data_IF_128207633587
#
_entry.id   IF_128207633587
#
_cell.length_a   1.000
_cell.length_b   1.000
_cell.length_c   1.000
_cell.angle_alpha   90.00
_cell.angle_beta   90.00
_cell.angle_gamma   90.00
#
_symmetry.space_group_name_H-M   'P 1'
#
loop_
_entity.id
_entity.type
_entity.pdbx_description
1 polymer ?
#
# COMPACT_ATOMS: atom_id res chain seq x y z
N UNK A 1 5.71 61.51 -71.60
CA UNK A 1 5.46 60.28 -70.63
C UNK A 1 5.36 60.70 -69.51
N UNK A 2 4.68 60.48 -68.10
CA UNK A 2 3.51 59.24 -68.16
C UNK A 2 2.76 60.48 -67.46
N UNK A 3 1.51 59.97 -67.10
CA UNK A 3 0.39 60.13 -66.82
C UNK A 3 -0.14 59.37 -65.01
N UNK A 4 -0.45 60.12 -63.67
CA UNK A 4 -1.24 60.03 -63.01
C UNK A 4 -1.46 58.96 -61.79
N UNK A 5 -1.95 59.55 -61.23
CA UNK A 5 -2.89 58.75 -60.13
C UNK A 5 -2.24 57.97 -58.76
N UNK A 6 -2.56 59.02 -57.71
CA UNK A 6 -3.42 58.36 -56.39
C UNK A 6 -3.97 56.75 -56.63
N UNK A 7 -3.32 56.13 -55.72
CA UNK A 7 -5.02 55.00 -54.82
C UNK A 7 -4.22 54.52 -53.79
N UNK A 8 -4.07 54.37 -52.52
CA UNK A 8 -5.25 53.36 -52.18
C UNK A 8 -4.96 53.37 -50.26
N UNK A 9 -5.65 53.81 -49.45
CA UNK A 9 -5.52 53.46 -48.29
C UNK A 9 -5.80 51.82 -47.77
N UNK A 10 -4.89 51.15 -46.85
CA UNK A 10 -5.11 50.03 -46.34
C UNK A 10 -4.45 50.63 -44.71
N UNK A 11 -5.42 51.56 -44.46
CA UNK A 11 -5.27 50.96 -42.92
C UNK A 11 -5.08 49.75 -42.39
N UNK A 12 -4.44 49.03 -41.90
CA UNK A 12 -3.75 47.93 -41.57
C UNK A 12 -4.02 48.01 -39.60
N UNK A 13 -5.65 47.20 -39.74
CA UNK A 13 -5.94 47.43 -38.55
C UNK A 13 -5.29 46.78 -37.24
N UNK A 14 -4.57 47.45 -36.46
CA UNK A 14 -4.29 46.67 -35.59
C UNK A 14 -5.08 46.25 -34.64
N UNK A 15 -5.35 44.76 -35.11
CA UNK A 15 -5.53 43.67 -34.40
C UNK A 15 -5.49 43.82 -32.51
N UNK A 16 -5.97 44.20 -31.94
CA UNK A 16 -5.47 43.99 -30.17
C UNK A 16 -4.91 42.59 -30.24
N UNK A 17 -3.87 42.63 -29.47
CA UNK A 17 -3.53 41.03 -29.27
C UNK A 17 -4.30 40.94 -27.78
N UNK A 18 -5.54 40.07 -28.25
CA UNK A 18 -6.34 39.26 -27.21
C UNK A 18 -5.86 37.60 -27.00
N UNK A 19 -4.55 38.13 -26.82
CA UNK A 19 -4.58 36.37 -26.21
C UNK A 19 -3.79 36.34 -24.84
N UNK A 20 -4.37 37.05 -23.96
CA UNK A 20 -4.16 37.11 -22.28
C UNK A 20 -4.74 35.41 -22.31
N UNK A 21 -3.47 34.56 -22.52
CA UNK A 21 -3.65 33.49 -21.62
C UNK A 21 -3.50 33.31 -20.47
N UNK A 22 -5.08 33.08 -19.92
CA UNK A 22 -5.55 33.19 -18.88
C UNK A 22 -4.60 31.59 -17.85
N UNK A 23 -3.47 31.90 -17.44
CA UNK A 23 -2.58 30.66 -17.33
C UNK A 23 -3.39 30.42 -16.51
N UNK A 24 -4.22 29.07 -16.44
CA UNK A 24 -5.21 28.42 -15.49
C UNK A 24 -4.50 28.45 -14.44
N UNK A 25 -4.60 29.25 -13.14
CA UNK A 25 -3.38 28.93 -12.00
C UNK A 25 -4.72 27.16 -11.49
N UNK A 26 -3.45 26.28 -11.64
CA UNK A 26 -3.57 25.01 -11.59
C UNK A 26 -2.87 25.23 -10.05
N UNK A 27 -4.59 25.32 -9.19
CA UNK A 27 -4.73 24.69 -8.16
C UNK A 27 -3.68 23.56 -7.53
N UNK A 28 -2.54 24.04 -6.78
CA UNK A 28 -1.68 22.61 -6.67
C UNK A 28 -2.74 21.22 -5.89
N UNK A 29 -3.31 20.31 -6.75
CA UNK A 29 -3.82 19.40 -5.98
C UNK A 29 -3.06 18.58 -5.00
N UNK A 30 -1.96 18.82 -4.91
CA UNK A 30 -1.10 17.96 -3.96
C UNK A 30 -1.56 18.38 -2.50
N UNK A 31 -1.89 19.14 -1.80
CA UNK A 31 -2.60 19.39 -0.79
C UNK A 31 -3.69 18.92 -0.31
N UNK A 32 -4.83 18.55 -0.77
CA UNK A 32 -6.07 18.22 -1.09
C UNK A 32 -5.99 16.92 -0.43
N UNK A 33 -4.63 15.74 -1.38
CA UNK A 33 -4.85 14.38 -1.23
C UNK A 33 -3.80 14.34 0.18
N UNK A 34 -3.14 15.35 0.27
CA UNK A 34 -2.33 14.81 1.44
C UNK A 34 -3.07 15.22 2.96
N UNK A 35 -4.19 15.82 3.00
CA UNK A 35 -5.36 15.96 4.16
C UNK A 35 -6.27 15.35 4.13
N UNK A 36 -6.71 14.74 2.68
CA UNK A 36 -7.81 13.23 2.88
C UNK A 36 -6.88 12.17 3.38
N UNK A 37 -5.04 12.02 3.14
CA UNK A 37 -4.79 10.75 3.76
C UNK A 37 -4.83 10.62 4.92
N UNK A 38 -4.62 12.00 5.23
CA UNK A 38 -4.57 12.24 7.00
C UNK A 38 -5.54 11.89 7.67
N UNK A 39 -6.56 12.22 7.31
CA UNK A 39 -7.60 11.57 7.85
C UNK A 39 -7.44 10.71 7.66
N UNK A 40 -7.59 9.88 6.58
CA UNK A 40 -8.06 8.60 6.63
C UNK A 40 -6.75 7.81 7.49
N UNK A 41 -5.51 7.88 8.04
CA UNK A 41 -4.62 7.72 8.91
C UNK A 41 -5.44 7.74 10.29
N UNK A 42 -5.94 8.94 10.37
CA UNK A 42 -6.26 9.08 11.51
C UNK A 42 -7.57 8.46 12.15
N UNK A 43 -8.26 8.17 11.02
CA UNK A 43 -9.45 7.82 11.08
C UNK A 43 -9.29 5.60 11.56
N UNK A 44 -8.23 5.47 11.10
CA UNK A 44 -7.89 3.87 11.06
C UNK A 44 -7.50 3.85 12.56
N UNK A 45 -6.62 4.78 12.88
CA UNK A 45 -5.56 4.99 14.00
C UNK A 45 -7.16 4.48 15.12
N UNK A 46 -7.44 5.52 15.41
CA UNK A 46 -8.88 6.08 16.53
C UNK A 46 -9.14 4.63 16.21
N UNK A 47 -9.82 3.98 15.16
CA UNK A 47 -10.77 2.38 15.11
C UNK A 47 -9.96 1.59 15.97
N UNK A 48 -8.67 1.66 15.26
CA UNK A 48 -7.55 0.51 15.90
C UNK A 48 -7.52 0.07 17.34
N UNK A 49 -7.22 1.82 17.71
CA UNK A 49 -7.12 1.88 19.31
C UNK A 49 -8.47 1.61 20.03
N UNK A 50 -9.24 1.97 19.70
CA UNK A 50 -10.68 1.97 19.95
C UNK A 50 -11.37 0.41 20.39
N UNK A 51 -10.80 -0.30 19.27
CA UNK A 51 -11.00 -1.51 19.14
C UNK A 51 -9.96 -2.66 20.46
N UNK A 52 -8.82 -2.36 19.86
CA UNK A 52 -7.77 -2.84 21.36
C UNK A 52 -8.72 -2.51 22.78
N UNK A 53 -8.89 -1.25 23.07
CA UNK A 53 -9.06 -1.00 24.51
C UNK A 53 -10.53 -1.74 24.56
N UNK A 54 -11.47 -2.09 23.86
CA UNK A 54 -12.84 -2.66 24.22
C UNK A 54 -12.19 -4.09 24.14
N UNK A 55 -11.51 -4.54 23.25
CA UNK A 55 -11.25 -6.48 23.68
C UNK A 55 -9.85 -6.12 25.16
N UNK A 56 -9.29 -5.12 25.22
CA UNK A 56 -8.36 -5.25 26.61
C UNK A 56 -9.09 -5.33 27.57
N UNK A 57 -10.41 -4.80 27.28
CA UNK A 57 -11.47 -4.45 28.69
C UNK A 57 -12.19 -5.56 28.44
N UNK A 58 -12.42 -6.47 27.96
CA UNK A 58 -13.79 -7.08 27.71
C UNK A 58 -12.41 -8.43 28.29
N UNK A 59 -10.88 -8.97 27.96
CA UNK A 59 -10.25 -9.81 28.11
C UNK A 59 -9.78 -10.05 29.81
N UNK A 60 -10.16 -8.68 30.14
CA UNK A 60 -9.72 -7.79 31.52
C UNK A 60 -10.87 -8.58 32.55
N UNK A 61 -12.03 -8.29 32.11
CA UNK A 61 -12.99 -8.97 33.14
C UNK A 61 -13.18 -10.39 33.21
N UNK A 62 -12.54 -10.98 32.12
CA UNK A 62 -12.58 -13.01 31.59
C UNK A 62 -11.14 -13.39 32.86
N UNK A 63 -10.32 -12.18 33.43
CA UNK A 63 -8.92 -12.70 34.00
C UNK A 63 -8.21 -14.06 33.54
N UNK A 64 -7.74 -13.41 31.87
CA UNK A 64 -7.10 -14.00 31.15
C UNK A 64 -5.15 -14.09 31.31
N UNK A 65 -5.33 -13.88 33.08
CA UNK A 65 -4.10 -14.05 33.43
C UNK A 65 -3.83 -15.48 34.23
N UNK A 66 -2.14 -16.20 33.71
CA UNK A 66 -2.07 -17.49 34.51
C UNK A 66 -0.23 -17.39 34.72
N UNK A 67 -0.43 -17.90 35.78
CA UNK A 67 1.14 -18.16 36.06
C UNK A 67 2.06 -16.10 35.74
N UNK A 68 1.37 -14.98 36.09
CA UNK A 68 1.45 -13.73 35.68
C UNK A 68 2.05 -13.90 33.94
N UNK A 69 1.27 -14.40 33.27
CA UNK A 69 1.74 -14.32 31.70
C UNK A 69 -0.10 -13.94 31.10
N UNK A 70 -0.36 -12.37 30.88
CA UNK A 70 -1.49 -12.12 30.55
C UNK A 70 -1.46 -12.35 28.72
N UNK A 71 -2.34 -13.19 28.42
CA UNK A 71 -2.81 -13.73 27.14
C UNK A 71 -3.40 -12.87 26.31
N UNK A 72 -3.89 -12.12 26.83
CA UNK A 72 -4.78 -10.96 26.39
C UNK A 72 -4.34 -10.26 25.43
N UNK A 73 -3.44 -9.82 25.49
CA UNK A 73 -2.12 -9.06 24.35
C UNK A 73 -1.48 -9.65 23.33
N UNK A 74 -0.98 -11.33 23.78
CA UNK A 74 -0.85 -12.04 22.52
C UNK A 74 -1.90 -12.37 21.54
N UNK A 75 -3.17 -12.63 22.17
CA UNK A 75 -4.21 -12.64 21.75
C UNK A 75 -4.41 -11.25 20.08
N UNK A 76 -4.49 -10.12 21.04
CA UNK A 76 -4.53 -8.82 20.28
C UNK A 76 -3.65 -8.94 19.32
N UNK A 77 -2.23 -9.48 19.36
CA UNK A 77 -0.97 -9.22 18.87
C UNK A 77 -1.24 -10.68 17.55
N UNK A 78 -1.79 -11.71 17.47
CA UNK A 78 -2.18 -12.97 16.46
C UNK A 78 -3.08 -12.35 15.58
N UNK A 79 -4.18 -11.64 16.11
CA UNK A 79 -5.70 -10.74 14.96
C UNK A 79 -4.75 -10.00 13.98
N UNK A 80 -4.21 -9.43 14.83
CA UNK A 80 -3.38 -7.85 14.22
C UNK A 80 -2.31 -8.28 12.74
N UNK A 81 -1.93 -9.40 13.58
CA UNK A 81 -0.80 -9.95 12.89
C UNK A 81 -1.12 -10.73 11.66
N UNK A 82 -2.11 -11.81 11.86
CA UNK A 82 -3.25 -12.25 10.23
C UNK A 82 -3.74 -11.06 9.85
N UNK A 83 -4.35 -10.22 10.63
CA UNK A 83 -5.63 -9.10 9.58
C UNK A 83 -4.07 -8.83 8.32
N UNK A 84 -3.46 -8.15 8.83
CA UNK A 84 -2.15 -7.62 8.62
C UNK A 84 -2.05 -8.36 7.07
N UNK A 85 -1.19 -9.54 7.35
CA UNK A 85 -1.07 -10.53 6.45
C UNK A 85 -1.90 -10.31 5.38
N UNK A 86 -3.39 -10.73 5.70
CA UNK A 86 -4.51 -10.70 4.63
C UNK A 86 -4.90 -9.47 3.57
N UNK A 87 -4.69 -8.41 4.70
CA UNK A 87 -4.88 -6.91 3.76
C UNK A 87 -3.62 -6.70 2.62
N UNK A 88 -1.96 -7.14 3.55
CA UNK A 88 -1.06 -7.23 2.44
C UNK A 88 -1.05 -8.34 1.21
N UNK A 89 -2.03 -9.36 1.53
CA UNK A 89 -1.80 -10.03 0.00
C UNK A 89 -3.36 -9.22 -0.46
N UNK A 90 -4.17 -9.39 0.28
CA UNK A 90 -5.25 -7.96 -0.78
C UNK A 90 -5.32 -7.27 -1.56
N UNK A 91 -4.59 -5.52 -0.60
CA UNK A 91 -4.70 -4.90 -1.44
C UNK A 91 -3.53 -4.59 -2.31
N UNK A 92 -1.85 -5.42 -1.88
CA UNK A 92 -0.87 -5.02 -2.54
C UNK A 92 -0.47 -6.36 -3.86
N UNK A 93 -0.80 -7.91 -3.13
CA UNK A 93 -0.85 -8.45 -4.04
C UNK A 93 -2.09 -8.54 -4.95
N UNK A 94 -3.13 -8.70 -4.74
CA UNK A 94 -4.73 -9.11 -5.64
C UNK A 94 -5.24 -7.25 -6.02
N UNK A 95 -4.37 -6.43 -5.38
CA UNK A 95 -5.53 -5.03 -6.04
C UNK A 95 -4.29 -4.34 -6.42
N UNK A 96 -3.42 -3.45 -6.59
CA UNK A 96 -2.23 -3.07 -6.69
C UNK A 96 -2.95 -1.29 -7.11
N UNK A 97 -3.70 -1.17 -8.11
CA UNK A 97 -3.59 0.16 -8.44
C UNK A 97 -4.98 0.60 -7.83
N UNK A 98 -5.71 0.16 -7.33
CA UNK A 98 -7.42 0.29 -6.64
C UNK A 98 -7.39 0.57 -4.95
N UNK A 99 -6.49 -0.37 -4.73
CA UNK A 99 -6.19 -0.61 -2.96
C UNK A 99 -5.46 0.51 -2.57
N UNK A 100 -4.99 1.23 -3.10
CA UNK A 100 -3.82 2.01 -1.90
C UNK A 100 -4.39 2.80 -0.94
N UNK A 101 -5.11 3.81 -1.40
CA UNK A 101 -5.81 4.33 -0.16
C UNK A 101 -6.78 3.75 0.77
N UNK A 102 -7.42 2.21 0.87
CA UNK A 102 -8.13 1.50 1.67
C UNK A 102 -6.28 0.79 2.31
N UNK A 103 -5.40 0.44 1.50
CA UNK A 103 -4.23 -0.06 2.37
C UNK A 103 -3.84 0.29 3.21
N UNK A 104 -3.43 1.73 2.74
CA UNK A 104 -2.78 3.12 3.84
C UNK A 104 -3.94 3.26 5.28
N UNK A 105 -5.59 2.88 4.85
CA UNK A 105 -6.25 3.08 6.05
C UNK A 105 -6.54 1.92 7.14
N UNK A 106 -6.57 0.78 5.88
CA UNK A 106 -6.63 0.00 6.86
C UNK A 106 -5.58 -1.30 7.20
N UNK A 107 -4.54 -1.14 6.58
CA UNK A 107 -3.37 -1.79 7.21
C UNK A 107 -2.09 -1.22 7.81
N UNK A 108 -1.88 0.11 7.28
CA UNK A 108 -0.94 1.01 8.01
C UNK A 108 -1.49 1.65 9.21
N UNK A 109 -2.67 2.59 9.40
CA UNK A 109 -3.07 2.85 10.25
C UNK A 109 -3.71 2.21 11.46
N UNK A 110 -5.05 1.51 11.15
CA UNK A 110 -6.22 0.94 11.90
C UNK A 110 -5.38 -0.58 12.43
N UNK A 111 -4.72 -1.37 11.70
CA UNK A 111 -3.87 -2.56 11.96
C UNK A 111 -2.90 -2.18 12.96
N UNK A 112 -2.19 -0.94 12.80
CA UNK A 112 -1.21 -0.96 13.51
C UNK A 112 -1.43 -0.44 14.78
N UNK A 113 -2.19 0.45 15.08
CA UNK A 113 -2.54 0.90 16.14
C UNK A 113 -3.61 -0.05 17.22
N UNK A 114 -4.42 -0.82 16.76
CA UNK A 114 -4.84 -2.03 17.14
C UNK A 114 -3.61 -2.88 17.75
N UNK A 115 -2.62 -2.96 17.13
CA UNK A 115 -1.93 -4.09 17.93
C UNK A 115 -1.01 -3.57 19.14
N UNK A 116 -0.35 -3.94 20.11
CA UNK A 116 -0.28 -3.49 21.32
C UNK A 116 1.51 -3.94 21.51
N UNK A 117 2.43 -3.59 20.86
CA UNK A 117 3.23 -3.60 21.39
C UNK A 117 4.29 -3.14 22.25
N UNK A 118 3.45 -1.93 22.70
CA UNK A 118 3.92 -1.18 23.73
C UNK A 118 3.29 -1.99 25.28
N UNK A 119 2.40 -2.82 25.17
CA UNK A 119 1.78 -3.19 26.28
C UNK A 119 2.77 -4.89 26.68
N UNK A 120 3.40 -5.38 25.43
CA UNK A 120 3.86 -6.49 25.40
C UNK A 120 5.10 -5.93 25.89
N UNK A 121 6.01 -4.66 25.93
CA UNK A 121 6.77 -4.40 26.77
C UNK A 121 6.62 -4.18 28.18
N UNK A 122 5.86 -3.54 28.32
CA UNK A 122 4.85 -3.15 29.92
C UNK A 122 5.32 -4.96 30.84
N UNK A 123 4.61 -5.91 29.75
CA UNK A 123 4.83 -7.46 30.49
C UNK A 123 5.65 -7.80 30.57
N UNK A 124 6.72 -7.98 29.94
CA UNK A 124 8.02 -7.84 29.50
C UNK A 124 9.09 -7.35 30.82
N UNK A 125 8.55 -6.05 30.70
CA UNK A 125 9.30 -5.32 32.38
C UNK A 125 8.59 -5.68 33.60
N UNK A 126 7.24 -6.30 33.51
CA UNK A 126 6.41 -6.77 34.97
C UNK A 126 7.75 -8.33 35.05
N UNK A 127 7.62 -9.47 33.84
CA UNK A 127 8.32 -10.66 34.39
C UNK A 127 9.67 -10.59 34.18
N UNK A 128 10.95 -9.48 34.04
CA UNK A 128 12.23 -9.52 34.18
C UNK A 128 11.82 -8.52 35.61
N UNK A 129 11.34 -8.30 36.02
CA UNK A 129 11.36 -8.35 37.63
C UNK A 129 10.99 -9.78 38.69
N UNK A 130 10.56 -10.48 38.10
CA UNK A 130 10.32 -12.02 38.47
C UNK A 130 11.85 -13.12 38.54
N UNK A 131 11.97 -13.83 39.53
CA UNK A 131 12.95 -15.07 39.32
C UNK A 131 13.14 -15.76 38.08
N UNK A 132 11.96 -15.81 37.46
CA UNK A 132 12.16 -17.05 36.49
C UNK A 132 12.17 -16.08 35.23
N UNK A 133 13.47 -16.21 34.46
CA UNK A 133 13.78 -15.51 33.43
C UNK A 133 13.49 -16.63 32.45
N UNK A 134 12.98 -17.79 32.90
CA UNK A 134 12.63 -18.92 31.36
C UNK A 134 11.80 -18.61 30.94
N UNK A 135 10.47 -18.21 31.84
CA UNK A 135 9.40 -17.32 31.27
C UNK A 135 9.12 -16.16 30.60
N UNK A 136 10.13 -15.74 31.00
CA UNK A 136 10.58 -14.14 30.21
C UNK A 136 11.01 -14.62 28.68
N UNK A 137 11.86 -15.64 28.36
CA UNK A 137 12.31 -15.66 27.34
C UNK A 137 11.54 -16.53 26.72
N UNK A 138 10.32 -17.27 27.53
CA UNK A 138 9.44 -18.32 26.60
C UNK A 138 8.14 -17.07 25.67
N UNK A 139 7.86 -16.64 26.82
CA UNK A 139 6.70 -15.21 26.63
C UNK A 139 7.09 -14.31 25.35
N UNK A 140 8.85 -13.90 25.59
CA UNK A 140 8.94 -13.14 24.30
C UNK A 140 9.03 -14.30 22.51
N UNK A 141 9.58 -15.62 22.94
CA UNK A 141 9.74 -15.97 21.75
C UNK A 141 8.25 -16.75 21.36
N UNK A 142 7.33 -17.00 22.24
CA UNK A 142 5.83 -17.56 21.63
C UNK A 142 4.84 -15.90 21.17
N UNK A 143 5.37 -14.70 21.55
CA UNK A 143 4.68 -13.48 20.94
C UNK A 143 5.16 -13.16 19.87
N UNK A 144 6.20 -12.91 19.29
CA UNK A 144 7.28 -12.41 18.00
C UNK A 144 7.00 -14.07 17.14
N UNK A 145 7.31 -15.55 17.77
CA UNK A 145 7.08 -16.35 16.39
C UNK A 145 5.47 -16.85 16.06
N UNK A 146 4.49 -16.46 17.20
CA UNK A 146 3.52 -16.69 16.54
C UNK A 146 2.78 -15.45 15.79
N UNK A 147 3.08 -14.18 15.74
CA UNK A 147 2.87 -13.21 14.99
C UNK A 147 3.40 -12.98 13.83
N UNK A 148 4.17 -13.94 13.11
CA UNK A 148 5.14 -14.36 12.01
C UNK A 148 4.53 -15.20 11.60
N UNK A 149 4.28 -16.51 11.96
CA UNK A 149 3.11 -17.38 11.78
C UNK A 149 1.55 -17.06 11.28
N UNK A 150 0.77 -16.69 12.08
CA UNK A 150 -0.12 -15.50 11.94
C UNK A 150 -0.12 -14.71 10.80
N UNK A 151 1.01 -13.74 10.64
CA UNK A 151 1.44 -12.99 9.74
C UNK A 151 1.42 -14.03 8.16
N UNK A 152 2.11 -14.96 7.86
CA UNK A 152 2.21 -15.56 7.20
C UNK A 152 0.96 -16.48 6.76
N UNK A 153 0.32 -16.90 7.38
CA UNK A 153 -1.07 -17.75 7.35
C UNK A 153 -1.97 -16.45 6.82
N UNK A 154 -1.70 -15.08 7.47
CA UNK A 154 -2.92 -14.30 6.40
C UNK A 154 -2.56 -13.84 5.03
N UNK A 155 -1.31 -13.94 4.93
CA UNK A 155 -0.81 -14.13 3.37
C UNK A 155 -1.19 -14.78 2.34
N UNK A 156 -0.76 -16.18 3.11
CA UNK A 156 -1.05 -17.35 2.33
C UNK A 156 -2.92 -17.80 1.86
N UNK A 157 -3.24 -17.25 3.31
CA UNK A 157 -4.87 -17.51 2.73
C UNK A 157 -5.41 -16.22 1.60
N UNK A 158 -5.34 -14.82 1.94
CA UNK A 158 -5.13 -13.91 1.01
C UNK A 158 -4.51 -14.02 -0.12
N UNK A 159 -3.68 -14.91 -0.72
CA UNK A 159 -2.96 -14.47 -1.93
C UNK A 159 -3.65 -15.96 -2.53
N UNK A 160 -4.37 -16.39 -2.39
CA UNK A 160 -5.48 -17.52 -3.47
C UNK A 160 -4.53 -17.69 -4.35
N UNK A 161 -4.23 -18.96 -4.46
CA UNK A 161 -3.32 -19.84 -6.03
C UNK A 161 -3.32 -19.28 -6.82
N UNK A 162 -2.80 -18.52 -7.26
CA UNK A 162 -2.02 -17.69 -8.31
C UNK A 162 -1.21 -18.30 -8.99
N UNK A 163 -0.05 -19.51 -8.67
CA UNK A 163 0.77 -20.09 -9.37
C UNK A 163 1.17 -20.72 -10.36
N UNK A 164 0.07 -20.58 -11.01
CA UNK A 164 -0.03 -21.55 -12.52
C UNK A 164 -0.57 -20.79 -13.71
N UNK A 165 -0.68 -19.54 -13.61
CA UNK A 165 -1.38 -18.64 -14.67
C UNK A 165 -0.23 -18.13 -15.34
N UNK A 166 0.78 -17.41 -14.73
CA UNK A 166 1.21 -16.29 -15.13
C UNK A 166 3.29 -17.33 -16.22
N UNK A 167 3.04 -18.34 -15.79
CA UNK A 167 3.80 -19.01 -16.55
C UNK A 167 3.92 -19.55 -17.89
N UNK A 168 2.30 -19.54 -18.41
CA UNK A 168 1.84 -20.11 -19.49
C UNK A 168 1.50 -18.69 -20.84
N UNK A 169 1.50 -17.43 -19.88
CA UNK A 169 1.49 -16.42 -21.07
C UNK A 169 2.74 -16.10 -21.35
N UNK A 170 3.56 -16.15 -20.76
CA UNK A 170 5.18 -15.80 -21.14
C UNK A 170 5.77 -17.09 -22.21
N UNK A 171 5.21 -18.15 -22.21
CA UNK A 171 6.28 -18.86 -23.45
C UNK A 171 5.21 -18.84 -24.79
N UNK A 172 4.06 -18.60 -24.74
CA UNK A 172 3.22 -18.35 -26.27
C UNK A 172 3.99 -16.90 -26.45
N UNK A 173 4.39 -15.88 -25.78
CA UNK A 173 4.66 -14.80 -26.39
C UNK A 173 6.27 -14.76 -27.07
N UNK A 174 7.30 -15.34 -26.53
CA UNK A 174 8.33 -16.14 -27.31
C UNK A 174 8.21 -16.83 -28.41
N UNK A 175 7.47 -17.83 -28.66
CA UNK A 175 7.60 -18.57 -29.67
C UNK A 175 7.04 -17.62 -31.04
N UNK A 176 6.33 -16.80 -30.74
CA UNK A 176 5.74 -15.81 -32.10
C UNK A 176 6.37 -15.11 -32.45
N UNK A 177 7.87 -14.65 -31.48
CA UNK A 177 8.69 -13.97 -32.46
C UNK A 177 10.07 -14.66 -32.84
N UNK A 178 9.97 -16.20 -32.94
CA UNK A 178 10.79 -16.53 -32.91
C UNK A 178 10.79 -16.89 -35.45
N UNK A 179 9.87 -16.61 -35.94
CA UNK A 179 9.51 -16.83 -36.88
C UNK A 179 9.49 -16.11 -38.12
N UNK A 180 10.65 -15.02 -38.15
CA UNK A 180 10.59 -14.02 -39.19
C UNK A 180 11.89 -13.83 -39.25
N UNK A 181 12.78 -14.37 -39.70
CA UNK A 181 14.11 -14.03 -40.31
C UNK A 181 14.84 -15.36 -40.77
N UNK A 182 14.47 -15.20 -41.91
CA UNK A 182 14.94 -15.66 -43.62
C UNK A 182 14.76 -15.15 -44.56
N UNK A 183 15.60 -13.89 -44.46
CA UNK A 183 15.45 -13.15 -46.07
C UNK A 183 16.67 -13.52 -46.09
N UNK A 184 16.92 -14.09 -47.31
CA UNK A 184 18.24 -14.11 -48.05
C UNK A 184 18.02 -12.55 -49.52
N UNK A 185 19.63 -12.21 -49.23
CA UNK A 185 19.73 -11.41 -50.01
C UNK A 185 20.66 -11.77 -51.30
N UNK A 186 19.87 -11.51 -52.45
CA UNK A 186 19.81 -12.15 -53.86
C UNK A 186 21.21 -11.03 -54.28
N UNK A 187 21.95 -12.23 -55.01
CA UNK A 187 23.08 -11.30 -55.93
C UNK A 187 22.52 -11.07 -57.18
N UNK A 188 22.85 -10.17 -57.64
CA UNK A 188 22.71 -9.78 -59.23
C UNK A 188 24.06 -8.61 -59.47
N UNK A 189 24.86 -9.32 -59.82
CA UNK A 189 25.87 -9.44 -61.55
C UNK A 189 25.77 -8.67 -62.22
N UNK A 190 26.61 -7.79 -61.99
CA UNK A 190 27.65 -6.65 -62.77
C UNK A 190 27.96 -7.74 -64.08
N UNK A 191 28.28 -6.88 -65.10
CA UNK A 191 28.75 -7.25 -66.70
C UNK A 191 27.21 -8.01 -67.39
#
# INVERSE_FOLDING_TARGET
MRHKDYQGRHLKSSSPPAHIQKKGRRRHPRKQRFLSDLLLVFAGALLGAALRVVITHFCDLVQYSFYGWDWTYLFINLIGAFIFGLLVSLFKVRFPSKGKKWYVFVSESAAASFTAFDLVFSQISLLYLQPNIVVLIFYVAVNFASCIVFSSLGIFLGSGKKSARRKRSGAHHQLSLGRGKTRLPGARHGY
#
